data_IF_745929123074
#
_entry.id   IF_745929123074
#
_cell.length_a   1.000
_cell.length_b   1.000
_cell.length_c   1.000
_cell.angle_alpha   90.00
_cell.angle_beta   90.00
_cell.angle_gamma   90.00
#
_symmetry.space_group_name_H-M   'P 1'
#
loop_
_entity.id
_entity.type
_entity.pdbx_description
1 polymer ?
#
# COMPACT_ATOMS: atom_id res chain seq x y z
N UNK A 1 -31.89 1.18 23.39
CA UNK A 1 -30.51 1.59 23.39
C UNK A 1 -29.69 1.01 23.56
N UNK A 2 -28.83 0.28 22.95
CA UNK A 2 -27.60 -1.06 23.24
C UNK A 2 -26.79 0.32 24.37
N UNK A 3 -26.11 -0.16 25.30
CA UNK A 3 -25.23 1.15 25.98
C UNK A 3 -23.44 1.04 25.14
N UNK A 4 -22.98 2.42 25.39
CA UNK A 4 -21.60 2.60 24.88
C UNK A 4 -20.64 1.37 24.91
N UNK A 5 -20.79 1.35 26.11
CA UNK A 5 -19.96 -0.21 26.71
C UNK A 5 -20.48 -1.68 25.93
N UNK A 6 -21.75 -2.05 25.61
CA UNK A 6 -21.80 -3.28 24.65
C UNK A 6 -21.31 -3.24 23.15
N UNK A 7 -21.29 -1.81 22.54
CA UNK A 7 -20.71 -1.68 21.60
C UNK A 7 -19.40 -2.46 21.29
N UNK A 8 -18.92 -1.45 22.43
CA UNK A 8 -17.01 -1.76 22.67
C UNK A 8 -16.82 -3.03 23.22
N UNK A 9 -17.41 -3.70 23.78
CA UNK A 9 -17.66 -5.12 23.91
C UNK A 9 -17.42 -5.92 22.74
N UNK A 10 -18.37 -5.76 21.97
CA UNK A 10 -18.57 -6.80 20.17
C UNK A 10 -17.52 -6.54 19.76
N UNK A 11 -16.64 -5.39 19.48
CA UNK A 11 -15.55 -4.77 18.76
C UNK A 11 -14.30 -5.73 19.61
N UNK A 12 -13.76 -5.66 20.44
CA UNK A 12 -13.13 -6.37 20.94
C UNK A 12 -13.46 -7.39 20.98
N UNK A 13 -14.64 -8.77 21.33
CA UNK A 13 -14.60 -9.86 20.59
C UNK A 13 -14.98 -10.11 19.46
N UNK A 14 -15.10 -9.73 18.21
CA UNK A 14 -14.72 -9.53 16.86
C UNK A 14 -13.08 -9.32 16.82
N UNK A 15 -12.47 -8.70 17.22
CA UNK A 15 -11.25 -8.59 17.41
C UNK A 15 -10.76 -9.86 17.63
N UNK A 16 -10.92 -10.18 18.52
CA UNK A 16 -9.85 -11.34 19.88
C UNK A 16 -10.49 -12.77 19.08
N UNK A 17 -11.66 -12.74 18.20
CA UNK A 17 -11.92 -14.01 17.29
C UNK A 17 -10.90 -13.95 15.98
N UNK A 18 -9.92 -13.09 15.74
CA UNK A 18 -9.26 -13.35 14.28
C UNK A 18 -7.88 -13.91 15.04
N UNK A 19 -7.72 -13.59 16.56
CA UNK A 19 -6.46 -14.45 16.91
C UNK A 19 -6.26 -15.57 17.78
N UNK A 20 -7.67 -15.71 18.27
CA UNK A 20 -8.12 -16.74 19.05
C UNK A 20 -8.94 -17.78 18.72
N UNK A 21 -9.49 -18.87 18.99
CA UNK A 21 -10.86 -19.97 18.57
C UNK A 21 -11.48 -19.54 19.61
N UNK A 22 -12.62 -20.00 19.32
CA UNK A 22 -13.98 -19.32 20.10
C UNK A 22 -13.83 -20.03 21.55
N UNK A 23 -13.36 -21.47 21.18
CA UNK A 23 -12.99 -21.97 22.95
C UNK A 23 -12.13 -21.44 23.68
N UNK A 24 -10.53 -20.89 22.87
CA UNK A 24 -9.89 -20.21 24.10
C UNK A 24 -10.15 -18.96 24.20
N UNK A 25 -11.49 -17.99 23.37
CA UNK A 25 -11.86 -16.98 23.93
C UNK A 25 -12.50 -17.43 24.83
N UNK A 26 -13.57 -18.54 24.91
CA UNK A 26 -14.48 -18.55 25.61
C UNK A 26 -13.77 -19.45 27.06
N UNK A 27 -13.13 -19.61 27.09
CA UNK A 27 -12.09 -19.94 28.32
C UNK A 27 -11.06 -19.06 29.02
N UNK A 28 -11.04 -17.91 28.40
CA UNK A 28 -10.36 -16.52 29.43
C UNK A 28 -11.24 -15.58 29.57
N UNK A 29 -12.67 -15.71 28.85
CA UNK A 29 -14.16 -15.18 29.32
C UNK A 29 -14.63 -15.71 30.93
N UNK A 30 -14.17 -16.85 30.73
CA UNK A 30 -14.82 -17.59 31.84
C UNK A 30 -16.52 -18.30 31.35
N UNK A 31 -16.78 -18.53 30.16
CA UNK A 31 -18.19 -18.38 29.39
C UNK A 31 -18.37 -19.86 28.74
N UNK A 32 -19.30 -20.16 28.20
CA UNK A 32 -19.22 -21.56 27.35
C UNK A 32 -18.83 -20.88 25.43
N UNK A 33 -18.19 -21.99 24.89
CA UNK A 33 -18.29 -21.46 23.67
C UNK A 33 -18.99 -20.85 22.80
N UNK A 34 -20.84 -21.78 23.20
CA UNK A 34 -21.74 -21.32 22.46
C UNK A 34 -22.12 -20.05 22.92
N UNK A 35 -21.74 -19.45 23.99
CA UNK A 35 -22.20 -17.80 24.61
C UNK A 35 -21.44 -16.97 23.76
N UNK A 36 -20.00 -17.58 23.28
CA UNK A 36 -19.09 -16.46 22.54
C UNK A 36 -19.67 -16.45 20.76
N UNK A 37 -20.09 -17.65 20.68
CA UNK A 37 -21.01 -18.47 19.10
C UNK A 37 -22.43 -17.25 18.87
N UNK A 38 -23.14 -16.86 20.28
CA UNK A 38 -24.21 -15.73 19.83
C UNK A 38 -23.70 -15.06 20.33
N UNK A 39 -22.56 -14.51 21.04
CA UNK A 39 -22.07 -13.06 20.67
C UNK A 39 -21.68 -12.81 19.38
N UNK A 40 -20.22 -13.45 18.62
CA UNK A 40 -20.75 -13.31 17.39
C UNK A 40 -21.15 -13.29 16.27
N UNK A 41 -22.43 -14.11 16.36
CA UNK A 41 -23.85 -13.82 15.62
C UNK A 41 -24.89 -12.55 15.68
N UNK A 42 -24.00 -11.48 16.39
CA UNK A 42 -25.29 -10.49 17.55
C UNK A 42 -26.44 -11.46 18.60
N UNK A 43 -26.92 -12.65 18.54
CA UNK A 43 -27.94 -13.18 18.61
C UNK A 43 -27.76 -12.49 20.54
N UNK A 44 -27.16 -12.35 20.69
CA UNK A 44 -27.06 -11.92 21.99
C UNK A 44 -25.96 -10.74 22.49
N UNK A 45 -25.94 -9.87 23.32
CA UNK A 45 -25.16 -8.49 23.66
C UNK A 45 -23.63 -9.45 24.52
N UNK A 46 -22.37 -9.56 24.30
CA UNK A 46 -20.96 -9.35 25.15
C UNK A 46 -21.85 -8.45 26.68
N UNK A 47 -21.24 -8.30 27.64
CA UNK A 47 -21.40 -7.90 28.50
C UNK A 47 -20.25 -7.01 29.23
N UNK A 48 -20.71 -5.58 29.32
CA UNK A 48 -19.53 -4.76 29.82
C UNK A 48 -18.44 -5.34 30.67
N UNK A 49 -18.21 -6.06 31.37
CA UNK A 49 -17.19 -6.70 32.08
C UNK A 49 -16.39 -7.41 31.62
N UNK A 50 -16.23 -8.11 30.03
CA UNK A 50 -15.62 -8.90 29.21
C UNK A 50 -14.03 -7.58 28.59
N UNK A 51 -14.92 -6.32 28.69
CA UNK A 51 -13.86 -5.48 27.50
C UNK A 51 -13.02 -5.41 28.47
N UNK A 52 -12.27 -5.80 29.64
CA UNK A 52 -10.98 -5.82 29.86
C UNK A 52 -10.13 -6.82 30.16
N UNK A 53 -10.94 -7.96 30.33
CA UNK A 53 -10.22 -9.31 29.68
C UNK A 53 -10.01 -9.23 27.86
N UNK A 54 -11.12 -9.15 27.49
CA UNK A 54 -10.55 -8.78 25.88
C UNK A 54 -9.63 -8.45 25.60
N UNK A 55 -9.60 -6.75 26.11
CA UNK A 55 -8.38 -6.06 26.05
C UNK A 55 -7.01 -6.74 26.48
N UNK A 56 -7.02 -7.22 27.17
CA UNK A 56 -5.60 -8.14 28.21
C UNK A 56 -5.77 -9.19 27.27
N UNK A 57 -6.27 -9.94 26.44
CA UNK A 57 -6.01 -11.06 25.42
C UNK A 57 -4.93 -10.12 24.24
N UNK A 58 -5.45 -9.23 23.78
CA UNK A 58 -4.83 -8.38 22.84
C UNK A 58 -4.36 -7.52 22.86
N UNK A 59 -3.65 -7.13 24.41
CA UNK A 59 -2.34 -6.38 24.57
C UNK A 59 -0.85 -7.17 24.05
N UNK A 60 -1.03 -8.57 24.14
CA UNK A 60 0.47 -8.86 23.32
C UNK A 60 0.53 -8.48 21.88
N UNK A 61 -0.53 -8.84 21.20
CA UNK A 61 -0.62 -7.67 19.49
C UNK A 61 -0.78 -6.33 19.29
N UNK A 62 -0.70 -5.50 20.81
CA UNK A 62 -0.50 -4.44 20.87
C UNK A 62 0.78 -3.95 20.98
N UNK A 63 1.30 -3.45 20.28
CA UNK A 63 2.44 -2.98 19.90
C UNK A 63 3.22 -2.39 21.85
N UNK A 64 4.82 -2.72 21.41
CA UNK A 64 5.47 -2.01 22.13
C UNK A 64 5.72 -0.32 22.16
N UNK A 65 5.48 0.45 23.52
CA UNK A 65 5.34 1.83 23.10
C UNK A 65 6.44 1.89 23.40
N UNK A 66 7.50 2.35 22.69
CA UNK A 66 8.12 3.50 22.21
C UNK A 66 7.00 4.64 21.51
N UNK A 67 7.09 5.71 22.06
CA UNK A 67 6.10 6.79 21.67
C UNK A 67 6.65 7.27 20.40
N UNK A 68 5.38 6.52 19.31
CA UNK A 68 5.40 6.91 17.93
C UNK A 68 6.15 8.75 17.81
N UNK A 69 6.66 8.81 16.53
CA UNK A 69 6.58 10.39 16.27
C UNK A 69 5.80 11.21 15.66
N UNK A 70 4.47 10.10 14.83
CA UNK A 70 3.46 10.57 14.51
C UNK A 70 2.19 9.24 14.45
N UNK A 71 1.02 9.86 13.71
CA UNK A 71 0.48 8.77 13.87
C UNK A 71 -0.01 8.99 12.34
N UNK A 72 -0.56 7.49 11.67
CA UNK A 72 -1.67 7.37 10.69
C UNK A 72 -2.15 6.47 10.43
N UNK A 73 -2.61 6.32 9.35
CA UNK A 73 -3.87 5.94 9.00
C UNK A 73 -3.54 5.09 7.05
N UNK A 74 -4.26 3.93 6.81
CA UNK A 74 -3.88 3.21 6.26
C UNK A 74 -5.16 3.10 5.27
N UNK A 75 -5.44 3.30 4.32
CA UNK A 75 -6.81 3.12 3.47
C UNK A 75 -6.32 2.37 2.26
N UNK A 76 -7.36 1.40 1.86
CA UNK A 76 -6.63 0.56 0.57
C UNK A 76 -5.60 -0.41 0.91
N UNK A 77 -5.43 -0.80 2.37
CA UNK A 77 -3.64 -0.93 2.63
C UNK A 77 -3.48 -2.29 1.76
N UNK A 78 -4.14 -3.18 1.30
CA UNK A 78 -3.56 -4.20 0.71
C UNK A 78 -2.69 -5.19 1.61
N UNK A 79 -1.62 -5.13 1.86
CA UNK A 79 -1.07 -6.18 2.51
C UNK A 79 0.15 -4.93 2.93
N UNK A 80 -0.02 -3.93 3.59
CA UNK A 80 0.63 -2.60 4.26
C UNK A 80 1.93 -2.80 3.54
N UNK A 81 2.45 -1.96 2.64
CA UNK A 81 3.63 -2.16 2.08
C UNK A 81 3.74 -0.50 2.00
N UNK A 82 2.59 0.06 2.11
CA UNK A 82 3.01 2.03 2.75
C UNK A 82 3.08 1.98 4.00
N UNK A 83 2.26 1.52 4.68
CA UNK A 83 2.45 1.14 6.14
C UNK A 83 3.58 0.25 6.67
N UNK A 84 4.27 -0.33 6.25
CA UNK A 84 5.44 -0.68 6.51
C UNK A 84 6.78 0.10 6.20
N UNK A 85 6.48 1.10 5.29
CA UNK A 85 7.43 2.18 4.93
C UNK A 85 7.14 3.12 5.77
N UNK A 86 6.77 3.63 6.09
CA UNK A 86 6.05 4.71 7.29
C UNK A 86 6.63 3.98 9.24
N UNK A 87 5.55 2.92 9.36
CA UNK A 87 6.28 2.48 10.56
C UNK A 87 8.40 2.21 10.73
N UNK A 88 8.66 2.22 9.47
CA UNK A 88 10.37 2.06 9.68
C UNK A 88 10.79 3.53 9.89
N UNK A 89 10.00 4.65 10.16
CA UNK A 89 10.40 5.66 9.94
C UNK A 89 9.25 6.42 11.17
N UNK A 90 9.17 5.54 12.32
CA UNK A 90 8.31 5.90 13.55
C UNK A 90 6.92 6.20 13.51
N UNK A 91 6.21 6.18 12.42
CA UNK A 91 4.73 6.17 12.60
C UNK A 91 4.55 5.07 12.73
N UNK A 92 3.21 5.30 13.39
CA UNK A 92 2.08 4.34 14.44
C UNK A 92 0.53 4.26 13.60
N UNK A 93 0.68 2.97 12.84
CA UNK A 93 -1.26 3.31 12.58
C UNK A 93 -1.82 3.07 13.35
N UNK A 94 -2.79 3.84 13.17
CA UNK A 94 -4.03 3.76 14.31
C UNK A 94 -5.18 3.07 13.37
N UNK A 95 -5.69 3.19 12.39
CA UNK A 95 -7.15 2.95 11.67
C UNK A 95 -6.37 2.09 9.76
N UNK A 96 -6.84 1.05 10.15
CA UNK A 96 -6.87 0.35 8.64
C UNK A 96 -8.09 0.45 8.01
N UNK A 97 -8.07 0.18 6.82
CA UNK A 97 -9.01 0.02 5.52
C UNK A 97 -8.78 -0.80 4.49
N UNK A 98 -9.07 -2.17 4.49
CA UNK A 98 -8.74 -3.08 3.00
C UNK A 98 -10.44 -4.09 3.03
N UNK A 99 -10.55 -4.14 2.24
CA UNK A 99 -11.94 -5.47 1.17
C UNK A 99 -11.36 -6.73 1.16
N UNK A 100 -10.59 -6.50 0.67
CA UNK A 100 -9.79 -8.12 0.07
C UNK A 100 -9.14 -8.95 1.47
N UNK A 101 -10.77 -10.09 1.90
CA UNK A 101 -9.75 -10.50 3.44
C UNK A 101 -8.97 -11.66 2.73
N UNK A 102 -8.46 -11.82 1.51
CA UNK A 102 -7.28 -12.88 1.87
C UNK A 102 -6.27 -11.65 1.93
N UNK A 103 -6.12 -10.76 1.48
CA UNK A 103 -5.01 -9.28 1.59
C UNK A 103 -4.97 -9.04 3.30
N UNK A 104 -5.96 -8.70 3.70
CA UNK A 104 -6.53 -8.56 5.49
C UNK A 104 -5.84 -9.67 6.20
N UNK A 105 -5.71 -10.95 5.69
CA UNK A 105 -5.40 -12.09 6.27
C UNK A 105 -3.85 -11.81 6.27
N UNK A 106 -3.22 -11.76 4.60
CA UNK A 106 -1.67 -11.11 4.84
C UNK A 106 -1.06 -10.63 5.68
N UNK A 107 -2.01 -8.66 5.83
CA UNK A 107 -1.74 -7.90 6.41
C UNK A 107 -1.15 -8.49 8.64
N UNK A 108 -2.41 -8.74 8.43
CA UNK A 108 -2.75 -9.74 10.22
C UNK A 108 -1.74 -10.14 10.55
N UNK A 109 -1.50 -10.82 9.80
CA UNK A 109 0.03 -11.78 10.17
C UNK A 109 1.46 -11.18 10.55
N UNK A 110 1.18 -10.19 9.23
CA UNK A 110 2.65 -9.04 9.40
C UNK A 110 2.43 -7.96 10.31
N UNK A 111 1.19 -7.75 10.62
CA UNK A 111 0.99 -6.43 11.37
C UNK A 111 0.21 -6.96 12.63
N UNK A 112 0.58 -7.43 13.73
CA UNK A 112 -0.22 -8.06 15.12
C UNK A 112 -0.55 -7.12 16.20
N UNK A 113 -1.02 -5.90 15.82
CA UNK A 113 -1.38 -4.81 16.94
C UNK A 113 -2.47 -4.96 17.23
N UNK A 114 -2.77 -5.65 17.20
CA UNK A 114 -4.44 -5.99 17.53
C UNK A 114 -5.38 -4.91 17.15
N UNK A 115 -5.63 -4.76 16.32
CA UNK A 115 -6.33 -3.45 15.37
C UNK A 115 -7.44 -4.10 14.71
N UNK A 116 -8.49 -3.67 14.50
CA UNK A 116 -9.45 -4.07 13.37
C UNK A 116 -8.78 -3.17 11.87
N UNK A 117 -9.14 -4.26 11.16
CA UNK A 117 -8.95 -3.85 9.73
C UNK A 117 -10.69 -3.61 9.22
N UNK A 118 -11.07 -2.52 9.22
CA UNK A 118 -11.82 -2.16 8.30
C UNK A 118 -12.44 -2.63 7.22
N UNK A 119 -13.18 -3.04 6.61
CA UNK A 119 -13.89 -3.73 5.29
C UNK A 119 -13.69 -2.56 3.88
N UNK A 120 -14.85 -2.63 3.48
CA UNK A 120 -14.71 -1.64 2.30
C UNK A 120 -15.23 -0.29 3.15
N UNK A 121 -14.26 0.84 2.35
CA UNK A 121 -13.62 2.58 2.61
C UNK A 121 -15.26 2.84 2.40
N UNK A 122 -16.17 2.45 2.14
CA UNK A 122 -17.80 3.24 1.43
C UNK A 122 -18.12 2.72 2.74
N UNK A 123 -18.22 1.84 3.66
CA UNK A 123 -19.35 1.68 4.45
C UNK A 123 -18.44 2.18 5.86
N UNK A 124 -17.45 2.94 5.59
CA UNK A 124 -16.81 3.89 7.06
C UNK A 124 -17.45 4.99 6.81
N UNK A 125 -17.81 4.99 8.22
CA UNK A 125 -18.10 6.29 8.52
C UNK A 125 -17.27 7.49 9.11
N UNK A 126 -16.26 8.36 8.41
CA UNK A 126 -15.42 9.11 8.73
C UNK A 126 -15.58 10.30 10.13
N UNK A 127 -16.66 10.41 10.22
CA UNK A 127 -16.43 10.81 11.69
C UNK A 127 -15.81 9.81 12.89
N UNK A 128 -15.88 8.23 12.75
CA UNK A 128 -15.26 7.51 13.70
C UNK A 128 -14.10 7.41 13.14
N UNK A 129 -13.32 7.49 12.18
CA UNK A 129 -12.00 7.55 11.91
C UNK A 129 -11.41 8.20 12.89
N UNK A 130 -10.29 7.56 13.83
CA UNK A 130 -9.37 8.20 14.86
C UNK A 130 -8.82 9.47 14.08
N UNK A 131 -8.49 10.65 14.81
CA UNK A 131 -7.05 12.04 14.63
C UNK A 131 -6.00 11.19 14.46
N UNK A 132 -5.59 11.83 13.34
CA UNK A 132 -4.20 10.95 13.01
C UNK A 132 -3.40 12.91 12.04
N UNK A 133 -1.88 12.01 12.22
CA UNK A 133 -1.06 13.15 11.43
C UNK A 133 -0.96 13.04 9.90
N UNK A 134 -0.84 11.95 9.54
CA UNK A 134 -0.98 11.42 7.86
C UNK A 134 -1.48 10.63 7.46
N UNK A 135 -2.54 10.28 6.26
CA UNK A 135 -3.36 9.61 5.95
C UNK A 135 -2.75 8.98 4.70
N UNK A 136 -2.49 7.71 4.23
CA UNK A 136 -1.94 6.86 3.31
C UNK A 136 -2.89 6.11 2.81
N UNK A 137 -3.14 6.42 1.36
CA UNK A 137 -3.77 5.51 0.33
C UNK A 137 -3.57 4.94 -1.41
N UNK A 138 -3.02 4.14 -1.13
CA UNK A 138 -3.08 3.08 -2.65
C UNK A 138 -4.57 3.33 -3.24
N UNK A 139 -4.53 3.94 -3.79
CA UNK A 139 -6.91 3.86 -3.84
C UNK A 139 -6.55 3.47 -5.58
N UNK A 140 -7.59 2.74 -5.75
CA UNK A 140 -7.62 2.16 -7.21
C UNK A 140 -7.78 3.35 -8.14
N UNK A 141 -7.06 3.08 -9.65
CA UNK A 141 -7.79 3.80 -10.84
C UNK A 141 -8.97 3.47 -11.70
N UNK A 142 -10.11 3.64 -10.84
CA UNK A 142 -11.11 3.70 -11.42
C UNK A 142 -11.97 5.10 -12.66
N UNK A 143 -12.51 4.84 -13.53
CA UNK A 143 -12.81 6.01 -14.54
C UNK A 143 -14.16 6.49 -13.85
N UNK A 144 -13.74 8.19 -13.30
CA UNK A 144 -14.73 8.93 -13.11
C UNK A 144 -16.22 8.86 -14.20
N UNK A 145 -16.83 8.65 -13.70
CA UNK A 145 -18.73 9.14 -14.63
C UNK A 145 -18.64 10.65 -14.68
N UNK A 146 -17.86 11.37 -15.08
CA UNK A 146 -17.91 13.13 -15.63
C UNK A 146 -18.85 13.32 -16.15
N UNK A 147 -19.98 12.88 -16.52
CA UNK A 147 -21.54 12.85 -16.72
C UNK A 147 -22.23 13.48 -15.68
N UNK A 148 -21.65 13.27 -14.40
CA UNK A 148 -22.38 14.24 -12.97
C UNK A 148 -21.52 15.27 -12.37
N UNK A 149 -20.10 15.13 -13.09
CA UNK A 149 -19.91 16.74 -12.41
C UNK A 149 -19.88 17.78 -13.35
N UNK A 150 -19.93 17.45 -14.52
CA UNK A 150 -20.06 18.86 -15.20
C UNK A 150 -21.76 19.47 -15.79
N UNK A 151 -22.62 18.46 -15.40
CA UNK A 151 -24.07 18.48 -15.08
C UNK A 151 -24.00 19.57 -13.93
N UNK A 152 -23.43 19.98 -12.94
CA UNK A 152 -23.58 20.62 -11.68
C UNK A 152 -22.98 22.01 -11.89
N UNK A 153 -21.34 21.98 -12.22
CA UNK A 153 -21.16 23.21 -12.79
C UNK A 153 -21.54 24.53 -13.16
N UNK A 154 -22.62 23.33 -14.65
CA UNK A 154 -23.63 24.55 -15.43
C UNK A 154 -24.71 25.00 -14.20
N UNK A 155 -24.99 24.30 -13.62
CA UNK A 155 -26.13 25.24 -12.16
C UNK A 155 -25.86 25.79 -11.47
N UNK A 156 -24.63 26.08 -11.51
CA UNK A 156 -24.58 27.27 -10.72
C UNK A 156 -24.90 27.12 -9.07
N UNK A 157 -24.80 25.39 -8.19
CA UNK A 157 -25.28 25.43 -6.82
C UNK A 157 -23.77 25.09 -5.94
N UNK A 158 -24.53 25.42 -4.92
CA UNK A 158 -22.84 25.38 -3.61
C UNK A 158 -22.97 23.78 -3.63
N UNK A 159 -21.55 23.25 -3.63
CA UNK A 159 -20.42 21.85 -3.42
C UNK A 159 -20.77 21.43 -2.28
N UNK A 160 -21.94 20.23 -1.81
CA UNK A 160 -21.56 19.52 -0.72
C UNK A 160 -21.36 18.34 -1.47
N UNK A 161 -19.98 17.74 -0.51
CA UNK A 161 -19.50 16.47 -0.95
C UNK A 161 -20.53 15.42 -0.87
N UNK A 162 -21.95 15.45 -0.57
CA UNK A 162 -22.98 14.38 -0.58
C UNK A 162 -24.08 14.38 -1.68
N UNK A 163 -23.38 14.88 -2.82
CA UNK A 163 -24.53 14.74 -4.03
C UNK A 163 -24.09 13.52 -5.02
N UNK A 164 -24.80 12.44 -5.50
CA UNK A 164 -24.54 11.79 -6.62
C UNK A 164 -23.39 11.39 -7.63
N UNK A 165 -22.23 12.53 -7.43
CA UNK A 165 -20.84 11.54 -7.79
C UNK A 165 -20.68 10.81 -7.24
N UNK A 166 -20.64 9.79 -6.25
CA UNK A 166 -20.44 8.74 -5.46
C UNK A 166 -20.34 7.84 -6.73
N UNK A 167 -19.03 7.42 -7.14
CA UNK A 167 -18.45 5.99 -7.65
C UNK A 167 -16.92 6.33 -8.05
N UNK A 168 -16.46 7.07 -7.21
CA UNK A 168 -14.61 6.76 -7.31
C UNK A 168 -14.12 6.50 -5.96
N UNK A 169 -13.63 5.61 -5.47
CA UNK A 169 -13.04 5.62 -4.13
C UNK A 169 -11.95 6.42 -3.65
N UNK A 170 -11.48 7.40 -4.70
CA UNK A 170 -10.77 9.05 -4.48
C UNK A 170 -12.12 9.73 -3.60
N UNK A 171 -12.99 10.07 -4.01
CA UNK A 171 -13.89 11.09 -3.00
C UNK A 171 -14.47 10.52 -1.74
N UNK A 172 -13.75 8.82 -1.54
CA UNK A 172 -14.22 8.49 -0.12
C UNK A 172 -12.91 8.70 0.25
N UNK A 173 -11.78 9.11 -0.02
CA UNK A 173 -10.65 9.50 0.51
C UNK A 173 -10.21 11.02 0.80
N UNK A 174 -11.19 11.85 -0.04
CA UNK A 174 -11.03 13.15 -0.15
C UNK A 174 -11.97 13.27 1.20
N UNK A 175 -13.27 13.06 1.56
CA UNK A 175 -14.19 13.14 2.04
C UNK A 175 -13.51 12.70 3.89
N UNK A 176 -12.79 11.93 3.70
CA UNK A 176 -12.13 11.07 5.36
C UNK A 176 -10.95 13.01 5.38
N UNK A 177 -10.37 13.06 4.68
CA UNK A 177 -9.38 14.05 4.70
C UNK A 177 -9.77 15.63 5.04
N UNK A 178 -11.65 15.81 4.31
CA UNK A 178 -12.10 16.59 4.72
C UNK A 178 -12.45 16.76 6.20
N UNK A 179 -13.00 15.64 6.68
CA UNK A 179 -13.29 15.60 8.24
C UNK A 179 -12.39 15.87 8.84
N UNK A 180 -11.35 14.87 8.62
CA UNK A 180 -10.41 14.67 9.92
C UNK A 180 -9.14 15.48 9.98
N UNK A 181 -9.00 16.48 8.32
CA UNK A 181 -7.88 17.48 8.27
C UNK A 181 -6.36 17.19 8.76
N UNK A 182 -5.90 15.78 8.28
CA UNK A 182 -4.70 15.67 8.37
C UNK A 182 -3.58 16.46 8.46
N UNK A 183 -2.33 16.70 9.15
CA UNK A 183 -1.33 17.59 8.80
C UNK A 183 -0.55 17.29 7.04
N UNK A 184 -0.60 15.98 7.02
CA UNK A 184 -0.50 15.52 5.71
C UNK A 184 -1.12 14.29 4.93
N UNK A 185 -1.19 13.97 3.60
CA UNK A 185 -1.68 12.66 3.21
C UNK A 185 -0.64 12.60 1.88
N UNK A 186 -0.63 11.10 1.81
CA UNK A 186 0.67 10.31 0.96
C UNK A 186 -0.31 9.50 -0.13
N UNK A 187 -0.62 9.88 -1.79
CA UNK A 187 -1.35 8.93 -2.11
C UNK A 187 -0.68 8.40 -3.15
N UNK A 188 -0.95 6.95 -3.47
CA UNK A 188 -0.42 6.38 -4.56
C UNK A 188 -1.50 6.19 -5.78
N UNK A 189 -0.78 5.72 -6.92
CA UNK A 189 -1.59 5.35 -7.90
C UNK A 189 -0.54 4.94 -9.16
N UNK A 190 -1.40 4.01 -10.08
CA UNK A 190 -0.35 4.12 -11.44
C UNK A 190 0.06 5.20 -12.01
N UNK A 191 0.84 5.72 -12.96
CA UNK A 191 1.69 6.68 -13.74
C UNK A 191 0.43 6.84 -14.71
N UNK A 192 -0.09 5.85 -15.15
CA UNK A 192 -1.37 6.17 -16.12
C UNK A 192 -2.62 7.09 -15.71
N UNK A 193 -2.82 7.21 -14.99
CA UNK A 193 -3.64 8.09 -13.66
C UNK A 193 -3.48 9.78 -14.41
N UNK A 194 -2.54 9.59 -14.50
CA UNK A 194 -1.97 11.36 -15.31
C UNK A 194 -2.19 11.36 -16.48
N UNK A 195 -2.31 10.70 -17.52
CA UNK A 195 -3.23 10.92 -18.99
C UNK A 195 -4.40 10.42 -19.18
N UNK A 196 -4.88 10.01 -18.17
CA UNK A 196 -6.80 9.02 -17.70
C UNK A 196 -7.72 10.15 -18.19
N UNK A 197 -8.49 9.28 -19.13
CA UNK A 197 -9.52 10.55 -19.98
C UNK A 197 -9.03 12.15 -20.69
N UNK A 198 -7.49 11.82 -21.48
CA UNK A 198 -6.76 13.02 -21.60
C UNK A 198 -6.74 14.10 -20.36
N UNK A 199 -6.34 13.37 -19.69
CA UNK A 199 -5.54 14.55 -18.09
C UNK A 199 -6.65 14.58 -17.07
N UNK A 200 -7.88 14.84 -17.58
CA UNK A 200 -9.37 15.42 -16.66
C UNK A 200 -9.34 14.40 -15.76
N UNK A 201 -9.09 13.04 -15.33
CA UNK A 201 -9.32 12.52 -13.99
C UNK A 201 -7.87 13.12 -13.71
N UNK A 202 -7.37 13.29 -13.33
CA UNK A 202 -6.37 13.92 -12.97
C UNK A 202 -6.07 15.42 -11.94
N UNK A 203 -6.96 16.02 -12.98
CA UNK A 203 -7.09 17.45 -13.18
C UNK A 203 -7.99 17.78 -11.75
N UNK A 204 -9.22 16.70 -11.77
CA UNK A 204 -10.57 16.61 -10.53
C UNK A 204 -9.66 16.04 -9.55
N UNK A 205 -8.92 15.23 -9.37
CA UNK A 205 -7.83 15.07 -8.52
C UNK A 205 -7.37 16.04 -7.20
N UNK A 206 -6.76 16.87 -8.45
CA UNK A 206 -5.61 17.42 -7.74
C UNK A 206 -6.18 19.18 -7.43
N UNK A 207 -7.51 19.43 -8.02
CA UNK A 207 -8.23 20.71 -8.25
C UNK A 207 -8.84 20.06 -6.46
N UNK A 208 -9.74 18.66 -6.62
CA UNK A 208 -10.18 18.66 -5.38
C UNK A 208 -9.61 18.79 -4.01
N UNK A 209 -8.37 18.26 -4.43
CA UNK A 209 -7.43 18.50 -3.20
C UNK A 209 -6.96 19.64 -2.73
N UNK A 210 -6.12 20.64 -3.78
CA UNK A 210 -6.11 22.08 -3.97
C UNK A 210 -7.14 22.79 -3.50
N UNK A 211 -8.15 23.14 -4.29
CA UNK A 211 -9.19 24.20 -4.25
C UNK A 211 -10.23 24.30 -3.22
N UNK A 212 -10.41 22.77 -3.26
CA UNK A 212 -11.98 22.31 -2.40
C UNK A 212 -11.55 21.76 -0.63
N UNK A 213 -10.42 21.38 -0.98
CA UNK A 213 -9.40 20.92 0.26
C UNK A 213 -8.50 21.41 0.84
N UNK A 214 -7.90 22.72 0.47
CA UNK A 214 -7.27 23.77 0.77
C UNK A 214 -5.73 23.33 0.96
N UNK A 215 -5.13 21.82 0.59
CA UNK A 215 -3.83 21.37 0.77
C UNK A 215 -2.90 21.52 -0.56
N UNK A 216 -1.85 21.85 0.23
CA UNK A 216 -0.29 22.55 -0.77
C UNK A 216 0.21 20.95 -1.10
N UNK A 217 -0.24 20.94 -2.79
CA UNK A 217 -0.05 19.52 -3.32
C UNK A 217 1.21 18.90 -3.50
N UNK A 218 1.79 18.31 -4.26
CA UNK A 218 2.83 17.76 -4.85
C UNK A 218 3.07 16.36 -4.91
N UNK A 219 3.40 16.12 -6.75
CA UNK A 219 3.39 15.09 -7.42
C UNK A 219 4.41 14.93 -7.91
N UNK A 220 4.82 13.56 -8.51
CA UNK A 220 6.28 13.32 -8.15
C UNK A 220 5.64 11.74 -9.57
N UNK A 221 6.57 11.18 -10.28
CA UNK A 221 6.69 9.97 -10.61
C UNK A 221 7.54 9.30 -10.96
N UNK A 222 7.28 7.84 -9.67
CA UNK A 222 8.95 7.92 -8.89
C UNK A 222 8.94 6.30 -9.73
N UNK A 223 10.17 5.75 -10.37
CA UNK A 223 10.61 4.72 -10.72
C UNK A 223 10.62 3.03 -9.91
N UNK A 224 10.52 2.48 -9.22
CA UNK A 224 10.74 1.66 -8.55
C UNK A 224 12.14 0.71 -8.91
N UNK A 225 12.54 0.85 -9.72
CA UNK A 225 13.93 1.06 -10.53
C UNK A 225 15.22 1.17 -10.03
N UNK A 226 14.72 2.07 -8.89
CA UNK A 226 16.03 2.50 -7.95
C UNK A 226 16.10 2.17 -6.99
N UNK A 227 15.78 1.11 -6.52
CA UNK A 227 15.74 0.23 -5.44
C UNK A 227 15.03 -1.33 -5.58
N UNK A 228 14.33 -1.96 -6.64
CA UNK A 228 14.59 -3.11 -7.17
C UNK A 228 14.81 -3.60 -8.46
N UNK A 229 14.93 -4.69 -8.52
CA UNK A 229 15.42 -5.30 -10.79
C UNK A 229 13.95 -5.06 -11.57
N UNK A 230 13.67 -4.15 -11.18
CA UNK A 230 12.16 -4.04 -11.96
C UNK A 230 11.42 -2.49 -12.04
N UNK A 231 11.44 -1.93 -13.69
CA UNK A 231 10.58 -0.88 -13.97
C UNK A 231 9.74 -0.78 -13.80
N UNK A 232 8.56 -0.28 -12.78
CA UNK A 232 7.67 0.52 -12.01
C UNK A 232 7.04 1.33 -11.51
N UNK A 233 6.41 2.47 -12.48
CA UNK A 233 6.75 3.66 -12.17
C UNK A 233 5.28 4.25 -11.44
N UNK A 234 4.85 4.73 -10.48
CA UNK A 234 3.61 5.11 -9.67
C UNK A 234 3.82 6.89 -9.28
N UNK A 235 2.62 7.55 -9.60
CA UNK A 235 2.50 8.41 -9.08
C UNK A 235 1.83 8.77 -8.09
N UNK A 236 2.70 9.50 -7.15
CA UNK A 236 2.72 9.51 -5.65
C UNK A 236 2.60 11.13 -5.15
N UNK A 237 1.49 11.36 -4.98
CA UNK A 237 0.72 12.75 -4.62
C UNK A 237 0.66 13.25 -2.86
N UNK A 238 1.41 13.98 -2.82
CA UNK A 238 1.64 14.37 -1.29
C UNK A 238 1.19 15.76 -1.11
N UNK A 239 0.45 15.70 0.10
CA UNK A 239 -0.66 17.12 0.26
C UNK A 239 -0.08 17.51 1.87
N UNK A 240 0.04 18.65 2.17
CA UNK A 240 0.28 19.18 3.37
C UNK A 240 -0.52 20.39 3.79
N UNK A 241 -1.16 20.26 5.26
CA UNK A 241 -2.67 21.29 5.40
C UNK A 241 -1.71 22.08 4.99
N UNK A 242 -0.62 22.88 5.68
CA UNK A 242 -0.35 24.33 5.96
C UNK A 242 1.11 24.18 4.90
N UNK A 243 1.43 25.68 4.73
CA UNK A 243 2.83 25.58 3.18
C UNK A 243 3.92 24.90 3.85
N UNK A 244 4.72 24.23 3.25
CA UNK A 244 5.97 23.65 3.40
C UNK A 244 6.44 23.81 2.31
N UNK A 245 7.99 23.83 2.44
CA UNK A 245 9.64 24.19 1.94
C UNK A 245 9.40 22.35 1.17
N UNK A 246 8.62 21.74 1.03
CA UNK A 246 8.74 20.18 0.92
C UNK A 246 9.21 20.42 -0.72
N UNK A 247 10.06 19.68 -0.90
CA UNK A 247 10.89 19.08 -2.45
C UNK A 247 10.95 18.11 -2.43
N UNK A 248 10.76 17.39 -3.93
CA UNK A 248 11.05 16.09 -4.44
C UNK A 248 12.67 16.13 -4.37
N UNK A 249 12.92 17.09 -4.16
CA UNK A 249 15.00 17.66 -4.67
C UNK A 249 15.34 16.45 -3.43
N UNK A 250 15.06 16.31 -2.23
CA UNK A 250 15.32 15.95 -1.07
C UNK A 250 15.25 14.17 -1.27
N UNK A 251 14.64 13.41 -2.51
CA UNK A 251 14.48 12.42 -2.50
C UNK A 251 15.83 12.02 -2.78
N UNK A 252 16.13 10.55 -2.44
CA UNK A 252 17.12 9.84 -2.31
C UNK A 252 17.63 8.93 -3.21
N UNK A 253 17.90 9.01 -4.69
CA UNK A 253 17.49 8.29 -5.94
C UNK A 253 18.64 7.24 -5.99
N UNK A 254 18.67 5.91 -5.43
CA UNK A 254 19.75 4.80 -5.82
C UNK A 254 20.25 5.10 -7.27
N UNK A 255 21.22 4.36 -7.73
CA UNK A 255 21.39 4.22 -9.55
C UNK A 255 19.99 3.77 -9.43
N UNK A 256 19.96 3.84 -11.07
CA UNK A 256 19.02 2.75 -11.33
C UNK A 256 19.62 1.33 -12.56
N UNK A 257 19.18 0.36 -11.74
CA UNK A 257 19.81 -1.15 -12.08
C UNK A 257 20.80 -1.40 -11.34
N UNK A 258 20.83 -1.27 -10.39
CA UNK A 258 22.19 -1.47 -9.17
C UNK A 258 21.19 -2.67 -9.20
N UNK A 259 20.88 -2.81 -8.41
CA UNK A 259 20.33 -3.66 -7.76
C UNK A 259 19.35 -4.89 -9.47
N UNK A 260 19.94 -5.82 -9.23
CA UNK A 260 19.53 -7.07 -10.23
C UNK A 260 18.40 -8.49 -9.78
N UNK A 261 18.14 -9.18 -11.01
CA UNK A 261 17.45 -9.91 -10.68
C UNK A 261 18.03 -11.00 -9.93
N UNK A 262 19.25 -11.65 -9.98
CA UNK A 262 20.30 -12.08 -8.75
C UNK A 262 19.96 -11.63 -7.36
N UNK A 263 19.80 -10.74 -7.13
CA UNK A 263 19.58 -10.15 -5.97
C UNK A 263 18.51 -10.29 -4.60
N UNK A 264 17.30 -10.56 -5.99
CA UNK A 264 15.96 -11.10 -5.69
C UNK A 264 15.94 -12.76 -5.66
N UNK A 265 16.71 -13.37 -6.52
CA UNK A 265 16.02 -14.63 -7.03
C UNK A 265 16.78 -15.33 -5.91
N UNK A 266 16.12 -16.94 -5.36
CA UNK A 266 16.40 -17.47 -4.90
C UNK A 266 18.02 -18.23 -5.23
N UNK A 267 18.80 -18.49 -4.29
CA UNK A 267 20.37 -18.82 -4.50
C UNK A 267 20.33 -20.28 -4.49
N UNK A 268 20.94 -20.93 -5.98
CA UNK A 268 21.08 -22.14 -5.87
C UNK A 268 22.59 -22.74 -5.57
N UNK A 269 23.03 -21.93 -4.72
CA UNK A 269 24.43 -22.22 -4.75
C UNK A 269 24.56 -22.61 -3.23
N UNK A 270 23.89 -22.86 -1.88
CA UNK A 270 23.18 -23.44 -0.77
C UNK A 270 23.91 -21.86 -0.04
N UNK A 271 23.58 -21.12 -0.43
CA UNK A 271 23.36 -19.42 0.41
C UNK A 271 21.79 -19.10 0.80
N UNK A 272 21.05 -19.88 0.04
CA UNK A 272 19.77 -19.67 0.44
C UNK A 272 19.33 -20.04 1.71
N UNK A 273 18.43 -18.66 2.26
CA UNK A 273 18.60 -18.78 4.04
C UNK A 273 16.85 -19.40 4.31
N UNK A 274 17.25 -20.29 4.83
CA UNK A 274 16.11 -20.90 5.72
C UNK A 274 14.95 -19.98 6.10
N UNK A 275 13.85 -20.30 5.65
CA UNK A 275 12.94 -18.92 6.01
C UNK A 275 11.88 -20.11 6.39
N UNK A 276 11.51 -19.85 7.95
CA UNK A 276 11.02 -20.97 8.83
C UNK A 276 9.58 -21.15 8.32
N UNK A 277 9.05 -20.04 7.99
CA UNK A 277 7.22 -19.43 7.62
C UNK A 277 7.03 -20.36 6.29
N UNK A 278 8.02 -20.56 5.58
CA UNK A 278 7.64 -20.66 3.77
C UNK A 278 8.00 -22.22 3.87
N UNK A 279 8.97 -22.67 4.79
CA UNK A 279 9.75 -24.19 4.07
C UNK A 279 10.31 -24.67 3.47
N UNK A 280 9.70 -25.50 2.99
CA UNK A 280 9.73 -26.09 1.25
C UNK A 280 8.97 -25.30 0.37
N UNK A 281 8.18 -24.55 0.63
CA UNK A 281 6.95 -24.20 -0.28
C UNK A 281 7.32 -23.59 -1.66
N UNK A 282 8.56 -23.24 -1.60
CA UNK A 282 9.25 -22.32 -2.56
C UNK A 282 10.51 -22.75 -3.35
N UNK A 283 11.52 -23.13 -2.23
CA UNK A 283 12.57 -23.47 -2.61
C UNK A 283 13.06 -24.80 -1.75
N UNK A 284 13.21 -26.31 -2.36
CA UNK A 284 13.89 -27.39 -1.85
C UNK A 284 15.20 -27.21 -1.47
N UNK A 285 15.59 -26.70 -0.33
CA UNK A 285 17.06 -26.64 0.58
C UNK A 285 18.09 -28.26 0.39
N UNK A 286 16.94 -29.36 0.38
CA UNK A 286 18.62 -30.68 -0.19
C UNK A 286 19.13 -30.37 -1.44
N UNK A 287 17.61 -30.17 -2.25
CA UNK A 287 17.73 -30.39 -3.58
C UNK A 287 18.44 -29.13 -4.20
N UNK A 288 19.05 -27.59 -3.63
CA UNK A 288 18.94 -26.39 -3.82
C UNK A 288 18.50 -25.72 -5.18
N UNK A 289 17.21 -25.91 -5.20
CA UNK A 289 16.55 -25.47 -6.15
C UNK A 289 15.47 -24.93 -5.83
N UNK A 290 14.51 -24.06 -6.96
CA UNK A 290 13.56 -23.76 -6.67
C UNK A 290 12.12 -24.77 -7.04
N UNK A 291 10.96 -24.79 -6.65
CA UNK A 291 10.20 -25.86 -6.84
C UNK A 291 9.88 -26.22 -8.65
N UNK A 292 9.97 -27.15 -8.78
CA UNK A 292 9.49 -27.29 -10.52
C UNK A 292 8.10 -26.76 -10.88
N UNK A 293 6.83 -26.86 -10.05
CA UNK A 293 5.69 -26.64 -10.56
C UNK A 293 5.60 -25.08 -10.62
N UNK A 294 6.94 -24.38 -10.94
CA UNK A 294 7.10 -22.87 -11.10
C UNK A 294 7.26 -22.66 -13.00
N UNK A 295 8.27 -24.21 -13.12
CA UNK A 295 8.63 -24.30 -14.56
C UNK A 295 7.32 -24.18 -15.47
N UNK A 296 7.70 -23.77 -16.38
CA UNK A 296 6.39 -23.27 -17.27
C UNK A 296 6.65 -24.93 -18.16
N UNK A 297 4.97 -25.44 -18.77
CA UNK A 297 5.25 -26.49 -19.14
C UNK A 297 5.48 -26.40 -20.33
N UNK A 298 5.28 -27.61 -21.32
CA UNK A 298 6.16 -26.93 -22.52
C UNK A 298 4.97 -26.76 -23.37
N UNK A 299 3.56 -27.02 -23.43
CA UNK A 299 2.65 -26.53 -24.24
C UNK A 299 2.22 -24.99 -24.04
N UNK A 300 2.20 -24.51 -22.40
CA UNK A 300 2.49 -23.58 -22.30
C UNK A 300 3.68 -22.08 -22.60
N UNK A 301 4.99 -22.85 -22.50
CA UNK A 301 5.91 -22.01 -23.04
C UNK A 301 5.89 -22.15 -24.54
N UNK A 302 5.38 -23.22 -25.63
CA UNK A 302 5.27 -22.66 -27.21
C UNK A 302 4.29 -21.96 -26.99
N UNK A 303 3.06 -21.98 -26.68
CA UNK A 303 2.04 -20.74 -26.76
C UNK A 303 2.27 -19.30 -26.12
N UNK A 304 2.89 -19.06 -25.24
CA UNK A 304 3.51 -18.09 -25.38
C UNK A 304 4.85 -17.32 -26.13
N UNK A 305 5.35 -18.20 -27.20
CA UNK A 305 6.20 -18.37 -28.33
C UNK A 305 5.71 -17.61 -29.50
N UNK A 306 4.84 -18.44 -29.57
CA UNK A 306 3.84 -18.35 -30.75
C UNK A 306 2.47 -17.05 -30.55
N UNK A 307 2.54 -16.41 -29.66
CA UNK A 307 1.78 -15.50 -28.97
C UNK A 307 2.71 -14.66 -29.43
N UNK A 308 4.00 -14.41 -28.95
CA UNK A 308 4.88 -13.33 -28.99
C UNK A 308 5.29 -12.81 -30.71
N UNK A 309 5.53 -14.25 -31.50
CA UNK A 309 5.58 -13.67 -32.51
C UNK A 309 4.50 -13.44 -33.65
N UNK A 310 3.29 -14.06 -33.53
CA UNK A 310 2.09 -13.42 -33.90
C UNK A 310 1.98 -12.20 -33.47
N UNK A 311 2.28 -11.22 -32.41
CA UNK A 311 2.04 -10.01 -32.09
C UNK A 311 3.44 -9.19 -33.02
N UNK A 312 4.37 -9.58 -32.57
CA UNK A 312 5.73 -8.82 -33.46
C UNK A 312 5.49 -8.95 -34.86
N UNK A 313 4.77 -9.80 -35.77
CA UNK A 313 4.47 -9.59 -37.05
C UNK A 313 3.69 -8.49 -37.27
N UNK A 314 2.58 -8.28 -36.28
CA UNK A 314 1.47 -7.22 -36.54
C UNK A 314 2.31 -6.02 -35.75
N UNK A 315 3.70 -5.79 -35.43
CA UNK A 315 4.03 -4.50 -35.32
C UNK A 315 3.76 -3.49 -34.31
N UNK A 316 3.14 -5.16 -33.22
CA UNK A 316 3.20 -4.35 -31.79
C UNK A 316 3.70 -5.51 -30.74
N UNK A 317 4.04 -5.05 -29.67
CA UNK A 317 5.27 -5.49 -28.42
C UNK A 317 4.80 -6.69 -27.57
N UNK A 318 3.63 -7.13 -27.63
CA UNK A 318 2.70 -7.52 -26.90
C UNK A 318 3.89 -9.30 -26.78
N UNK A 319 3.95 -10.13 -25.70
CA UNK A 319 4.98 -10.68 -25.74
C UNK A 319 5.14 -11.60 -24.31
N UNK A 320 5.86 -12.19 -24.10
CA UNK A 320 7.51 -12.26 -22.83
C UNK A 320 8.08 -11.60 -22.31
N UNK A 321 8.43 -11.39 -21.31
CA UNK A 321 9.63 -10.75 -20.50
C UNK A 321 10.41 -11.71 -19.87
N UNK A 322 11.33 -12.47 -20.54
CA UNK A 322 12.03 -13.25 -20.41
C UNK A 322 13.81 -12.75 -19.34
N UNK A 323 13.80 -13.08 -18.41
CA UNK A 323 15.10 -12.20 -17.72
C UNK A 323 15.97 -13.59 -17.06
N UNK A 324 17.45 -12.78 -17.37
CA UNK A 324 18.44 -13.43 -16.68
C UNK A 324 18.60 -13.02 -15.45
N UNK A 325 19.57 -13.31 -14.83
CA UNK A 325 20.61 -12.70 -13.39
C UNK A 325 21.33 -11.08 -13.15
N UNK A 326 21.22 -10.99 -14.43
CA UNK A 326 21.86 -9.62 -14.46
C UNK A 326 20.91 -8.52 -15.24
N UNK A 327 19.56 -8.71 -15.01
CA UNK A 327 18.73 -8.27 -15.85
C UNK A 327 17.45 -7.56 -15.08
N UNK A 328 16.76 -6.33 -15.89
CA UNK A 328 15.31 -5.78 -14.79
C UNK A 328 14.47 -6.49 -15.00
N UNK A 329 13.72 -6.53 -14.65
CA UNK A 329 12.21 -7.15 -14.72
C UNK A 329 11.24 -5.68 -15.56
N UNK A 330 10.26 -6.23 -16.12
CA UNK A 330 9.13 -5.37 -16.31
C UNK A 330 8.05 -5.49 -15.09
N UNK A 331 7.17 -4.59 -15.08
CA UNK A 331 6.33 -4.50 -14.30
C UNK A 331 5.48 -6.05 -13.67
N UNK A 332 5.20 -6.39 -12.41
CA UNK A 332 4.70 -7.27 -12.01
C UNK A 332 3.36 -6.82 -11.92
N UNK A 333 2.46 -7.42 -12.84
CA UNK A 333 0.67 -6.85 -12.23
C UNK A 333 0.02 -7.97 -11.52
N UNK A 334 -0.87 -7.51 -11.11
CA UNK A 334 -1.98 -7.96 -10.51
C UNK A 334 -2.49 -9.79 -10.93
N UNK A 335 -2.35 -9.63 -12.23
CA UNK A 335 -2.53 -10.91 -13.57
C UNK A 335 -1.52 -11.54 -13.57
N UNK A 336 -0.34 -11.73 -12.54
CA UNK A 336 0.64 -12.40 -12.94
C UNK A 336 0.20 -14.01 -12.57
N UNK A 337 -0.78 -14.21 -12.12
CA UNK A 337 -1.17 -15.73 -11.67
C UNK A 337 -2.02 -16.24 -12.71
N UNK A 338 -1.91 -15.97 -14.21
CA UNK A 338 -2.58 -16.32 -14.88
C UNK A 338 -1.43 -17.19 -15.74
N UNK A 339 -0.51 -16.45 -16.43
CA UNK A 339 0.55 -17.35 -17.18
C UNK A 339 1.97 -16.64 -16.64
N UNK A 340 1.69 -15.99 -16.07
CA UNK A 340 3.62 -15.02 -15.57
C UNK A 340 3.91 -14.74 -16.70
N UNK A 341 3.40 -14.15 -17.78
CA UNK A 341 4.24 -13.63 -18.89
C UNK A 341 5.13 -12.27 -18.77
N UNK A 342 4.68 -11.79 -17.67
CA UNK A 342 5.13 -10.70 -17.81
C UNK A 342 6.90 -10.44 -17.16
N UNK A 343 7.15 -11.52 -16.52
CA UNK A 343 8.45 -11.94 -15.77
C UNK A 343 8.73 -13.04 -15.58
N UNK A 344 9.43 -14.14 -16.88
CA UNK A 344 10.08 -15.31 -17.09
C UNK A 344 11.18 -15.11 -16.76
N UNK A 345 11.80 -16.42 -15.73
CA UNK A 345 12.60 -16.84 -15.23
C UNK A 345 14.05 -17.59 -16.22
N UNK A 346 15.15 -17.07 -16.94
CA UNK A 346 15.62 -18.29 -17.72
C UNK A 346 16.03 -19.25 -17.07
N UNK A 347 16.29 -20.35 -17.56
CA UNK A 347 16.76 -21.62 -17.04
C UNK A 347 17.42 -22.44 -17.98
N UNK A 348 18.87 -22.95 -17.42
CA UNK A 348 19.92 -23.75 -18.36
C UNK A 348 18.98 -25.25 -18.52
N UNK A 349 19.14 -25.33 -20.07
CA UNK A 349 18.34 -26.82 -20.21
C UNK A 349 16.97 -27.12 -20.16
N UNK A 350 15.98 -25.93 -19.60
CA UNK A 350 14.69 -26.10 -19.17
C UNK A 350 13.89 -25.22 -19.84
N UNK A 351 12.62 -25.21 -19.91
CA UNK A 351 11.76 -24.08 -20.32
C UNK A 351 11.68 -23.15 -18.92
N UNK A 352 11.88 -21.87 -19.09
CA UNK A 352 12.07 -21.17 -18.23
C UNK A 352 11.05 -20.46 -16.98
N UNK A 353 10.67 -20.50 -16.15
CA UNK A 353 9.63 -20.49 -14.79
C UNK A 353 9.38 -19.53 -14.25
N UNK A 354 8.00 -18.38 -13.82
CA UNK A 354 7.98 -17.82 -13.37
C UNK A 354 8.59 -17.72 -12.17
N UNK A 355 8.53 -16.22 -11.41
CA UNK A 355 9.02 -16.33 -9.80
C UNK A 355 8.41 -17.29 -8.84
N UNK A 356 8.37 -17.41 -7.67
CA UNK A 356 8.01 -17.62 -6.47
C UNK A 356 7.17 -17.04 -5.71
N UNK A 357 6.51 -16.58 -5.26
CA UNK A 357 5.80 -15.70 -4.44
C UNK A 357 6.81 -15.41 -3.78
N UNK A 358 7.75 -16.08 -3.01
CA UNK A 358 9.11 -15.11 -2.08
C UNK A 358 9.82 -14.23 -2.63
N UNK A 359 9.94 -14.45 -4.09
CA UNK A 359 10.97 -13.51 -5.48
C UNK A 359 10.13 -12.40 -5.54
N UNK A 360 8.53 -12.51 -5.55
CA UNK A 360 7.68 -11.13 -5.72
C UNK A 360 7.84 -10.38 -4.51
N UNK A 361 7.80 -11.16 -3.20
CA UNK A 361 7.81 -10.17 -2.19
C UNK A 361 9.53 -9.86 -2.18
N UNK A 362 10.85 -10.02 -2.77
CA UNK A 362 11.84 -9.23 -2.99
C UNK A 362 11.48 -8.72 -3.87
N UNK A 363 10.71 -8.86 -4.96
CA UNK A 363 11.20 -8.19 -6.38
C UNK A 363 10.40 -6.67 -5.87
N UNK A 364 9.48 -6.85 -5.02
CA UNK A 364 8.67 -5.37 -3.73
C UNK A 364 9.40 -4.31 -2.77
N UNK A 365 10.45 -5.45 -2.51
CA UNK A 365 11.36 -4.94 -1.25
C UNK A 365 10.79 -5.20 0.34
N UNK A 366 9.76 -6.30 0.19
CA UNK A 366 9.43 -6.92 1.17
C UNK A 366 10.48 -7.54 1.67
N UNK A 367 11.02 -7.84 3.00
CA UNK A 367 12.24 -9.11 4.08
C UNK A 367 11.68 -9.93 3.99
N UNK A 368 12.45 -10.60 3.87
CA UNK A 368 12.42 -12.19 4.19
C UNK A 368 11.40 -11.89 5.08
N UNK A 369 11.70 -11.80 6.40
CA UNK A 369 10.83 -12.16 7.48
C UNK A 369 8.92 -11.70 7.35
N UNK A 370 8.81 -11.00 6.00
CA UNK A 370 7.36 -10.56 5.87
C UNK A 370 6.76 -11.91 5.23
N UNK A 371 5.78 -12.85 6.11
CA UNK A 371 4.78 -13.97 6.12
C UNK A 371 3.95 -13.89 4.47
N UNK A 372 4.15 -15.06 3.99
CA UNK A 372 2.86 -14.93 3.44
C UNK A 372 1.62 -16.52 3.24
N UNK A 373 0.85 -16.00 4.28
CA UNK A 373 0.00 -17.11 4.83
C UNK A 373 -1.27 -17.26 3.76
N UNK A 374 -1.09 -17.40 2.24
CA UNK A 374 -2.16 -16.94 1.39
C UNK A 374 -1.66 -18.17 0.42
N UNK A 375 -2.63 -18.56 -0.59
CA UNK A 375 -1.91 -19.62 -1.74
C UNK A 375 -1.30 -18.48 -2.94
N UNK A 376 -0.37 -19.76 -3.71
CA UNK A 376 0.52 -18.88 -4.43
C UNK A 376 -0.41 -17.69 -5.67
N UNK A 377 -1.59 -18.55 -5.94
CA UNK A 377 -2.45 -17.25 -6.66
C UNK A 377 -2.64 -16.42 -5.93
N UNK A 378 -3.24 -16.20 -4.88
CA UNK A 378 -3.76 -15.08 -4.25
C UNK A 378 -2.36 -13.98 -3.73
N UNK A 379 -1.03 -14.83 -3.17
CA UNK A 379 0.13 -14.04 -3.42
C UNK A 379 0.59 -13.60 -4.65
N UNK A 380 0.45 -13.86 -5.70
CA UNK A 380 0.79 -12.96 -6.97
C UNK A 380 -0.11 -11.95 -6.79
N UNK A 381 -1.50 -11.88 -6.80
CA UNK A 381 -2.16 -10.85 -6.64
C UNK A 381 -1.85 -9.86 -5.97
N UNK A 382 -1.53 -9.89 -4.99
CA UNK A 382 -1.37 -9.19 -3.75
C UNK A 382 0.18 -8.43 -4.29
N UNK A 383 1.01 -9.46 -4.45
CA UNK A 383 2.20 -8.25 -4.70
C UNK A 383 2.19 -7.85 -6.08
N UNK A 384 1.35 -8.01 -7.13
CA UNK A 384 1.32 -7.24 -8.05
C UNK A 384 0.57 -5.91 -7.87
N UNK A 385 -0.45 -6.05 -7.20
CA UNK A 385 -1.39 -4.66 -6.71
C UNK A 385 -0.46 -4.01 -5.55
N UNK A 386 0.32 -5.00 -5.22
CA UNK A 386 1.29 -3.76 -4.05
C UNK A 386 2.19 -2.51 -4.43
N UNK A 387 2.81 -1.96 -3.57
CA UNK A 387 3.84 -1.00 -3.75
C UNK A 387 5.19 -1.48 -3.65
N UNK A 388 6.48 -1.02 -4.42
CA UNK A 388 7.49 -1.11 -3.76
C UNK A 388 7.99 -0.10 -3.18
N UNK A 389 7.99 -0.92 -1.60
CA UNK A 389 7.92 -0.61 -0.19
C UNK A 389 9.22 0.20 0.31
N UNK A 390 10.42 0.47 -0.47
CA UNK A 390 11.44 0.95 -0.42
C UNK A 390 11.60 2.60 -1.00
N UNK A 391 10.59 2.77 -2.04
CA UNK A 391 10.18 3.94 -2.51
C UNK A 391 9.19 4.63 -1.27
N UNK A 392 8.29 4.36 -0.75
CA UNK A 392 7.14 5.08 0.08
C UNK A 392 8.36 5.00 1.57
N UNK A 393 9.34 4.04 1.77
CA UNK A 393 10.51 4.28 2.91
C UNK A 393 11.14 5.70 2.81
N UNK A 394 11.59 5.86 1.35
CA UNK A 394 11.84 7.14 1.34
C UNK A 394 11.47 8.43 0.79
N UNK A 395 10.18 7.76 0.80
CA UNK A 395 8.99 9.18 0.42
C UNK A 395 8.90 9.51 2.05
N UNK A 396 8.43 8.50 3.15
CA UNK A 396 8.28 8.79 4.40
C UNK A 396 9.11 9.59 5.30
N UNK A 397 10.44 9.25 4.99
CA UNK A 397 12.13 10.08 5.08
C UNK A 397 11.51 11.52 5.13
N UNK A 398 11.15 12.33 3.71
CA UNK A 398 11.10 13.36 3.31
C UNK A 398 9.86 13.97 3.70
N UNK A 399 9.06 13.48 3.87
CA UNK A 399 7.56 13.56 4.61
C UNK A 399 7.56 13.91 6.08
N UNK A 400 8.22 12.78 6.86
CA UNK A 400 8.29 13.48 8.22
C UNK A 400 8.47 14.67 8.91
N UNK A 401 9.54 15.35 8.34
CA UNK A 401 10.24 16.64 9.11
C UNK A 401 9.20 17.41 9.14
N UNK A 402 7.98 17.74 8.10
CA UNK A 402 7.05 18.62 7.98
C UNK A 402 5.57 17.76 8.81
N UNK A 403 5.45 16.75 9.59
CA UNK A 403 4.23 16.58 10.31
C UNK A 403 4.75 16.14 12.06
N UNK A 404 6.16 15.97 12.05
CA UNK A 404 6.82 16.20 13.73
C UNK A 404 6.83 17.63 14.32
N UNK A 405 6.40 17.74 15.32
CA UNK A 405 6.68 19.28 16.33
C UNK A 405 7.61 19.63 16.73
N UNK A 406 8.70 18.25 16.74
CA UNK A 406 9.95 18.92 17.60
C UNK A 406 10.92 19.29 16.90
N UNK A 407 10.96 20.56 16.76
CA UNK A 407 12.78 21.43 16.55
C UNK A 407 13.47 21.26 15.40
N UNK A 408 12.17 20.70 14.30
CA UNK A 408 13.34 21.70 12.35
C UNK A 408 12.01 22.66 12.59
N UNK A 409 13.12 23.86 13.14
CA UNK A 409 12.66 25.27 12.00
C UNK A 409 13.95 24.78 10.91
N UNK A 410 13.53 24.92 9.80
CA UNK A 410 14.48 25.19 8.50
C UNK A 410 14.99 26.08 9.01
N UNK A 411 16.30 26.02 8.90
CA UNK A 411 17.22 27.52 8.66
C UNK A 411 17.30 28.08 6.90
N UNK A 412 16.27 28.76 7.51
CA UNK A 412 15.89 29.79 5.88
C UNK A 412 16.98 30.27 5.32
N UNK A 413 17.94 29.75 5.09
CA UNK A 413 19.36 30.65 4.31
C UNK A 413 18.53 31.80 4.02
N UNK A 414 19.20 32.88 3.89
CA UNK A 414 18.90 33.78 3.35
C UNK A 414 19.18 33.97 2.32
N UNK A 415 18.34 33.67 1.43
CA UNK A 415 18.10 33.67 -0.22
C UNK A 415 17.03 35.05 -0.51
N UNK A 416 17.21 36.04 0.13
CA UNK A 416 16.65 37.56 -0.19
C UNK A 416 17.91 38.70 -0.13
N UNK A 417 19.28 38.97 -0.50
CA UNK A 417 19.69 39.62 -0.53
C UNK A 417 20.74 39.72 -1.85
N UNK A 418 20.24 40.09 -2.91
CA UNK A 418 20.82 40.81 -3.97
C UNK A 418 19.83 42.08 -4.14
N UNK A 419 19.74 42.99 -3.29
CA UNK A 419 19.68 44.20 -3.95
C UNK A 419 20.99 45.19 -4.19
N UNK A 420 21.19 45.17 -5.50
CA UNK A 420 21.88 45.84 -6.25
C UNK A 420 21.54 46.34 -7.51
N UNK A 421 20.63 47.27 -7.36
CA UNK A 421 20.03 47.97 -8.42
C UNK A 421 20.72 49.15 -8.49
N UNK A 422 21.68 49.47 -9.45
CA UNK A 422 22.62 50.74 -9.76
C UNK A 422 21.44 51.85 -9.56
N UNK A 423 22.10 52.83 -9.06
CA UNK A 423 21.23 54.44 -9.47
C UNK A 423 22.74 54.71 -9.82
N UNK A 424 22.51 54.67 -11.49
CA UNK A 424 23.31 55.94 -12.20
C UNK A 424 22.17 56.81 -12.71
N UNK A 425 21.98 58.06 -12.13
CA UNK A 425 21.67 59.25 -12.88
C UNK A 425 22.26 60.22 -13.54
N UNK A 426 21.94 60.40 -14.88
CA UNK A 426 22.32 61.22 -15.50
C UNK A 426 22.49 62.39 -14.25
N UNK A 427 23.95 63.30 -14.67
CA UNK A 427 24.64 65.08 -15.09
C UNK A 427 25.04 65.31 -16.46
N UNK A 428 25.00 65.74 -16.54
CA UNK A 428 25.45 66.58 -18.28
C UNK A 428 24.67 66.34 -19.29
#
# INVERSE_FOLDING_TARGET
MKSPDSNLAIQYLHEAARYFSRTEIAQRLGVGPSTVSRWLSAETAPKPYVVDTLKSMLQPFGASAAKADFTFIDLFAGIGGIRKAFELNGGQCVFTSEWDSYAQKTYHVNFPDGRPIHGDITDVDETSVPVHDVLLAGFPCQPFSIAGVSKKNALGRAHGFQDETQGTLFFDVARIIQEKRPKAFVLENVKNLQSHDKGRTFDVIIRTLRNELGYHVHHRIIDGQHWTPQHRERIVIVGFREPTPFSWESLQLPEKGEVKMKDILHKVDGSEPWIKHDGDRYFDHDARKVNDKYTLTPNLWKYLQDYAAKHKAKGNGFGYGLVGPDDIARTLSARYYKDGSEILVAQKGKNPRRLTPRECARLMGYPDSFEIPVSDTRAYKQFGNSVVMPVFKEVARIVKPWIVEDGFVPVIGDFFTDESVDRQVATT
#
